data_IF_607261604567
#
_entry.id   IF_607261604567
#
_cell.length_a   1.000
_cell.length_b   1.000
_cell.length_c   1.000
_cell.angle_alpha   90.00
_cell.angle_beta   90.00
_cell.angle_gamma   90.00
#
_symmetry.space_group_name_H-M   'P 1'
#
loop_
_entity.id
_entity.type
_entity.pdbx_description
1 polymer ?
#
# COMPACT_ATOMS: atom_id res chain seq x y z
N UNK A 1 -62.55 -12.99 40.74
CA UNK A 1 -61.91 -12.26 40.50
C UNK A 1 -60.42 -13.12 40.06
N UNK A 2 -60.33 -13.71 38.42
CA UNK A 2 -59.13 -14.13 38.21
C UNK A 2 -58.61 -13.48 37.02
N UNK A 3 -57.34 -13.03 37.20
CA UNK A 3 -56.69 -11.91 36.37
C UNK A 3 -55.66 -13.07 35.56
N UNK A 4 -56.10 -13.40 34.08
CA UNK A 4 -55.68 -14.15 33.27
C UNK A 4 -54.36 -13.20 32.75
N UNK A 5 -53.38 -13.58 32.99
CA UNK A 5 -51.69 -12.75 32.45
C UNK A 5 -51.59 -13.74 31.19
N UNK A 6 -51.69 -12.57 30.45
CA UNK A 6 -50.83 -12.92 29.08
C UNK A 6 -49.21 -13.24 28.79
N UNK A 7 -48.40 -13.88 29.45
CA UNK A 7 -47.39 -14.04 28.82
C UNK A 7 -46.90 -13.53 27.68
N UNK A 8 -46.29 -12.17 27.37
CA UNK A 8 -45.87 -12.35 26.42
C UNK A 8 -44.87 -12.68 25.76
N UNK A 9 -44.39 -13.78 24.77
CA UNK A 9 -43.83 -14.29 24.16
C UNK A 9 -42.90 -13.17 23.41
N UNK A 10 -41.20 -13.15 24.04
CA UNK A 10 -40.45 -12.29 23.42
C UNK A 10 -39.76 -12.67 22.38
N UNK A 11 -40.22 -12.66 21.12
CA UNK A 11 -39.43 -12.70 19.73
C UNK A 11 -37.89 -12.47 20.05
N UNK A 12 -36.76 -13.60 20.36
CA UNK A 12 -35.58 -12.76 19.99
C UNK A 12 -35.58 -13.60 18.60
N UNK A 13 -35.10 -13.01 17.71
CA UNK A 13 -34.51 -13.90 16.23
C UNK A 13 -33.22 -14.45 17.09
N UNK A 14 -33.02 -15.59 16.12
CA UNK A 14 -31.92 -16.65 16.49
C UNK A 14 -30.67 -15.75 15.69
N UNK A 15 -30.15 -15.10 16.64
CA UNK A 15 -28.13 -15.15 16.41
C UNK A 15 -27.97 -15.80 15.09
N UNK A 16 -28.08 -15.26 13.86
CA UNK A 16 -27.34 -15.93 12.69
C UNK A 16 -25.98 -16.25 13.14
N UNK A 17 -25.24 -17.53 13.12
CA UNK A 17 -23.96 -17.81 13.37
C UNK A 17 -23.40 -16.70 11.96
N UNK A 18 -22.74 -16.45 11.62
CA UNK A 18 -21.92 -15.70 10.82
C UNK A 18 -20.82 -16.87 10.56
N UNK A 19 -21.19 -17.86 10.29
CA UNK A 19 -20.21 -19.11 8.87
C UNK A 19 -19.11 -18.44 8.72
N UNK A 20 -17.90 -18.42 9.79
CA UNK A 20 -16.50 -17.80 9.01
C UNK A 20 -16.00 -18.42 8.05
N UNK A 21 -15.10 -17.50 7.00
CA UNK A 21 -14.90 -18.35 5.71
C UNK A 21 -13.45 -19.09 5.91
N UNK A 22 -13.59 -19.82 5.95
CA UNK A 22 -12.09 -20.93 6.17
C UNK A 22 -10.98 -20.32 5.46
N UNK A 23 -9.61 -20.61 5.68
CA UNK A 23 -8.74 -19.92 4.84
C UNK A 23 -8.01 -20.68 3.96
N UNK A 24 -9.36 -21.68 2.75
CA UNK A 24 -9.07 -22.44 1.88
C UNK A 24 -7.71 -21.64 0.60
N UNK A 25 -7.07 -22.46 -0.25
CA UNK A 25 -6.25 -22.21 -1.68
C UNK A 25 -7.43 -21.30 -2.17
N UNK A 26 -8.49 -21.87 -2.59
CA UNK A 26 -9.79 -21.23 -3.40
C UNK A 26 -10.07 -19.91 -2.72
N UNK A 27 -10.68 -19.54 -1.23
CA UNK A 27 -10.40 -18.53 -0.64
C UNK A 27 -9.90 -17.53 -0.63
N UNK A 28 -8.41 -18.20 -0.42
CA UNK A 28 -7.47 -17.14 -0.78
C UNK A 28 -7.19 -16.45 -2.06
N UNK A 29 -7.24 -17.20 -3.09
CA UNK A 29 -7.29 -16.92 -4.59
C UNK A 29 -8.56 -15.95 -4.97
N UNK A 30 -9.75 -16.48 -4.43
CA UNK A 30 -10.72 -15.29 -4.51
C UNK A 30 -10.57 -13.81 -3.89
N UNK A 31 -10.07 -14.11 -2.92
CA UNK A 31 -9.98 -13.27 -1.98
C UNK A 31 -9.14 -11.72 -3.12
N UNK A 32 -8.00 -12.43 -3.18
CA UNK A 32 -7.43 -11.81 -4.06
C UNK A 32 -7.63 -10.92 -5.74
N UNK A 33 -8.04 -11.90 -6.04
CA UNK A 33 -9.49 -11.94 -7.10
C UNK A 33 -9.61 -10.60 -7.03
N UNK A 34 -10.87 -10.60 -5.72
CA UNK A 34 -11.98 -9.67 -5.38
C UNK A 34 -10.71 -8.33 -5.54
N UNK A 35 -10.13 -8.23 -4.90
CA UNK A 35 -8.59 -7.13 -4.94
C UNK A 35 -8.68 -6.63 -6.17
N UNK A 36 -8.02 -7.39 -7.02
CA UNK A 36 -7.51 -6.77 -8.28
C UNK A 36 -9.22 -5.90 -9.36
N UNK A 37 -9.90 -6.68 -9.17
CA UNK A 37 -11.28 -6.17 -9.74
C UNK A 37 -12.16 -5.32 -9.21
N UNK A 38 -11.53 -4.75 -8.18
CA UNK A 38 -11.80 -3.55 -7.47
C UNK A 38 -13.05 -4.17 -6.77
N UNK A 39 -13.57 -5.15 -6.45
CA UNK A 39 -15.06 -5.84 -5.68
C UNK A 39 -14.84 -5.43 -4.29
N UNK A 40 -15.09 -4.21 -3.61
CA UNK A 40 -14.76 -3.66 -2.69
C UNK A 40 -15.89 -4.30 -1.46
N UNK A 41 -17.12 -4.77 -1.92
CA UNK A 41 -17.76 -5.74 -1.08
C UNK A 41 -17.21 -6.82 -0.73
N UNK A 42 -16.78 -7.63 -1.77
CA UNK A 42 -16.37 -9.08 -1.61
C UNK A 42 -15.26 -8.77 -0.79
N UNK A 43 -14.10 -7.88 -0.75
CA UNK A 43 -12.66 -8.10 0.04
C UNK A 43 -13.34 -7.78 1.37
N UNK A 44 -14.19 -6.94 1.44
CA UNK A 44 -15.16 -6.61 2.86
C UNK A 44 -15.49 -8.08 3.81
N UNK A 45 -16.07 -8.74 2.79
CA UNK A 45 -17.10 -9.75 3.41
C UNK A 45 -15.64 -10.82 3.83
N UNK A 46 -14.57 -10.91 3.40
CA UNK A 46 -13.72 -11.70 3.40
C UNK A 46 -13.34 -11.44 4.74
N UNK A 47 -12.56 -9.89 5.18
CA UNK A 47 -12.30 -9.59 6.25
C UNK A 47 -12.77 -10.07 7.28
N UNK A 48 -14.00 -9.49 6.93
CA UNK A 48 -14.77 -9.38 8.25
C UNK A 48 -15.43 -10.35 8.73
N UNK A 49 -15.57 -11.70 8.02
CA UNK A 49 -15.86 -13.31 7.66
C UNK A 49 -14.61 -14.15 8.81
N UNK A 50 -13.66 -13.67 8.14
CA UNK A 50 -12.27 -13.64 8.86
C UNK A 50 -11.25 -12.65 9.16
N UNK A 51 -10.66 -12.28 10.40
CA UNK A 51 -9.64 -11.52 10.30
C UNK A 51 -8.55 -11.97 9.75
N UNK A 52 -8.18 -13.19 9.47
CA UNK A 52 -7.05 -13.66 8.64
C UNK A 52 -6.62 -13.38 7.60
N UNK A 53 -8.01 -12.86 6.70
CA UNK A 53 -7.84 -12.51 5.27
C UNK A 53 -6.59 -11.38 5.56
N UNK A 54 -6.63 -10.27 6.31
CA UNK A 54 -6.14 -9.06 6.68
C UNK A 54 -4.78 -9.04 6.55
N UNK A 55 -4.27 -10.21 6.71
CA UNK A 55 -2.66 -10.38 6.78
C UNK A 55 -2.32 -11.58 5.44
N UNK A 56 -3.01 -12.32 5.10
CA UNK A 56 -2.56 -13.04 4.03
C UNK A 56 -1.91 -12.80 2.97
N UNK A 57 -0.42 -13.57 2.99
CA UNK A 57 -0.27 -13.20 1.49
C UNK A 57 -0.16 -14.14 0.57
N UNK A 58 -0.24 -14.53 -0.73
CA UNK A 58 -0.55 -14.86 -1.61
C UNK A 58 -0.13 -16.13 -1.77
N UNK A 59 -0.25 -17.17 -1.88
CA UNK A 59 0.72 -18.53 -1.53
C UNK A 59 1.06 -19.07 -3.19
N UNK A 60 2.33 -19.65 -3.15
CA UNK A 60 2.78 -20.45 -4.38
C UNK A 60 3.54 -19.51 -5.58
N UNK A 61 4.43 -20.01 -5.56
CA UNK A 61 5.31 -20.16 -7.31
C UNK A 61 4.73 -20.82 -8.35
N UNK A 62 5.17 -20.47 -9.55
CA UNK A 62 5.60 -18.88 -9.99
C UNK A 62 3.60 -18.17 -10.43
N UNK A 63 2.84 -17.74 -9.52
CA UNK A 63 1.32 -17.06 -9.90
C UNK A 63 1.73 -15.80 -9.25
N UNK A 64 0.84 -15.13 -10.31
CA UNK A 64 0.66 -13.63 -10.02
C UNK A 64 0.44 -12.88 -8.42
N UNK A 65 1.30 -12.16 -8.34
CA UNK A 65 1.32 -11.73 -6.59
C UNK A 65 1.88 -12.42 -5.30
N UNK A 66 2.73 -13.56 -5.82
CA UNK A 66 2.87 -14.37 -4.94
C UNK A 66 3.66 -13.97 -4.02
N UNK A 67 3.49 -14.55 -2.91
CA UNK A 67 4.65 -13.14 -1.08
C UNK A 67 3.90 -12.40 -0.91
N UNK A 68 2.96 -11.52 -2.02
CA UNK A 68 2.16 -9.99 -1.72
C UNK A 68 1.11 -10.62 -0.82
N UNK A 69 1.40 -9.73 0.26
CA UNK A 69 -0.34 -9.47 1.30
C UNK A 69 -1.68 -8.36 0.36
N UNK A 70 -2.64 -8.52 0.72
CA UNK A 70 -3.50 -7.71 0.61
C UNK A 70 -3.21 -6.24 0.01
N UNK A 71 -2.63 -5.74 1.08
CA UNK A 71 -2.03 -4.25 0.72
C UNK A 71 -1.12 -3.77 -0.39
N UNK A 72 -0.25 -4.61 -0.45
CA UNK A 72 0.58 -4.38 -2.03
C UNK A 72 -0.42 -4.61 -2.85
N UNK A 73 -1.28 -5.71 -2.78
CA UNK A 73 -1.81 -5.89 -4.14
C UNK A 73 -2.84 -4.96 -4.37
N UNK A 74 -3.82 -4.36 -3.23
CA UNK A 74 -4.35 -3.16 -3.54
C UNK A 74 -3.85 -1.45 -3.70
N UNK A 75 -2.51 -1.68 -3.36
CA UNK A 75 -1.96 -0.51 -3.99
C UNK A 75 -1.50 -0.34 -5.43
N UNK A 76 -0.71 -1.60 -6.07
CA UNK A 76 -0.77 -1.58 -7.11
C UNK A 76 -1.54 -1.76 -8.28
N UNK A 77 -2.69 -1.97 -7.82
CA UNK A 77 -3.74 -1.91 -8.80
C UNK A 77 -4.38 -0.57 -8.69
N UNK A 78 -4.07 0.32 -7.23
CA UNK A 78 -4.54 1.92 -7.06
C UNK A 78 -6.12 1.88 -6.78
N UNK A 79 -6.21 0.21 -5.59
CA UNK A 79 -7.57 0.22 -5.21
C UNK A 79 -7.36 0.89 -3.66
N UNK A 80 -7.63 2.53 -4.11
CA UNK A 80 -6.81 3.18 -2.61
C UNK A 80 -7.97 3.36 -1.27
N UNK A 81 -9.00 2.84 -1.64
CA UNK A 81 -10.35 2.57 -1.13
C UNK A 81 -10.27 1.23 0.20
N UNK A 82 -9.51 0.08 -0.70
CA UNK A 82 -9.52 -1.03 -0.27
C UNK A 82 -7.67 -0.83 0.89
N UNK A 83 -7.06 -0.06 -0.04
CA UNK A 83 -5.80 0.27 1.16
C UNK A 83 -5.94 0.33 1.99
N UNK A 84 -6.59 2.05 2.23
CA UNK A 84 -7.52 2.49 3.46
C UNK A 84 -7.69 1.19 4.51
N UNK A 85 -8.78 0.43 4.20
CA UNK A 85 -10.02 -0.50 4.52
C UNK A 85 -8.66 -1.46 5.66
N UNK A 86 -7.90 -1.92 4.78
CA UNK A 86 -6.95 -2.80 5.33
C UNK A 86 -6.21 -2.54 6.50
N UNK A 87 -5.18 -1.23 6.05
CA UNK A 87 -4.11 -0.16 6.75
C UNK A 87 -5.05 -0.02 8.23
N UNK A 88 -6.58 0.36 8.19
CA UNK A 88 -7.24 0.83 9.64
C UNK A 88 -7.85 -0.70 9.77
N UNK A 89 -8.05 -1.64 9.84
CA UNK A 89 -7.95 -2.91 10.02
C UNK A 89 -6.67 -3.78 11.07
N UNK A 90 -5.47 -3.46 10.55
CA UNK A 90 -4.30 -3.40 11.28
C UNK A 90 -3.78 -4.62 10.13
N UNK A 91 -3.82 -4.63 8.66
CA UNK A 91 -2.43 -5.23 8.21
C UNK A 91 -1.44 -4.83 8.90
N UNK A 92 -0.44 -5.71 8.09
CA UNK A 92 1.07 -5.42 8.17
C UNK A 92 1.65 -4.73 7.40
N UNK A 93 1.63 -3.45 7.50
CA UNK A 93 2.55 -2.24 7.13
C UNK A 93 3.98 -2.35 6.84
N UNK A 94 4.64 -3.63 7.53
CA UNK A 94 5.77 -3.82 7.17
C UNK A 94 6.10 -5.08 6.70
N UNK A 95 5.18 -5.60 6.04
CA UNK A 95 5.41 -6.69 5.27
C UNK A 95 5.98 -6.76 4.28
N UNK A 96 7.06 -7.25 3.63
CA UNK A 96 7.76 -7.82 2.54
C UNK A 96 7.79 -9.00 1.87
N UNK A 97 7.54 -8.71 0.54
CA UNK A 97 6.89 -9.84 -0.10
C UNK A 97 7.97 -10.87 -0.45
N UNK A 98 7.76 -12.18 0.07
CA UNK A 98 8.91 -13.10 -0.34
C UNK A 98 8.30 -14.16 -1.54
N UNK A 99 9.23 -13.91 -2.70
CA UNK A 99 9.45 -14.01 -3.72
C UNK A 99 11.40 -14.73 -4.11
N UNK A 100 11.18 -15.77 -4.49
CA UNK A 100 12.41 -15.92 -4.30
C UNK A 100 12.89 -15.90 -6.10
N UNK A 101 11.97 -15.71 -6.71
CA UNK A 101 12.53 -15.22 -8.16
C UNK A 101 11.98 -13.72 -8.87
N UNK A 102 11.56 -13.18 -7.62
CA UNK A 102 11.37 -11.79 -8.03
C UNK A 102 12.02 -10.49 -7.34
N UNK A 103 11.65 -9.19 -7.63
CA UNK A 103 11.92 -8.09 -6.70
C UNK A 103 10.94 -8.23 -5.64
N UNK A 104 11.62 -8.40 -4.14
CA UNK A 104 11.06 -8.74 -2.94
C UNK A 104 11.19 -7.07 -2.44
N UNK A 105 10.38 -6.68 -1.93
CA UNK A 105 10.20 -5.26 -1.47
C UNK A 105 9.34 -4.85 -0.19
N UNK A 106 9.39 -4.17 0.40
CA UNK A 106 8.66 -3.63 1.83
C UNK A 106 7.20 -2.84 1.36
N UNK A 107 6.36 -3.17 1.40
CA UNK A 107 5.09 -2.99 1.33
C UNK A 107 4.85 -1.10 1.29
N UNK A 108 5.60 -0.44 2.09
CA UNK A 108 5.76 0.74 1.85
C UNK A 108 6.65 1.09 0.85
N UNK A 109 7.44 0.45 -0.01
CA UNK A 109 7.75 0.80 -1.42
C UNK A 109 7.01 0.83 -2.29
N UNK A 110 6.17 -0.19 -2.17
CA UNK A 110 4.95 -0.49 -3.29
C UNK A 110 3.71 0.63 -2.81
N UNK A 111 3.70 1.49 -1.75
CA UNK A 111 3.00 2.83 -1.66
C UNK A 111 3.64 4.01 -2.46
N UNK A 112 4.82 4.04 -2.24
CA UNK A 112 6.10 5.12 -2.99
C UNK A 112 5.45 4.80 -4.40
N UNK A 113 5.30 3.89 -5.14
CA UNK A 113 5.29 3.71 -6.10
C UNK A 113 4.09 4.17 -6.76
N UNK A 114 2.65 3.57 -6.30
CA UNK A 114 1.71 3.99 -6.28
C UNK A 114 1.29 5.41 -6.71
N UNK A 115 1.77 6.11 -5.30
CA UNK A 115 1.67 7.60 -5.37
C UNK A 115 2.55 8.18 -6.10
N UNK A 116 3.77 7.84 -6.84
CA UNK A 116 4.34 8.37 -7.83
C UNK A 116 3.50 7.89 -9.17
N UNK A 117 2.80 7.07 -9.67
CA UNK A 117 2.09 6.74 -10.51
C UNK A 117 0.77 7.73 -10.33
N UNK A 118 0.19 8.39 -9.31
CA UNK A 118 -0.88 9.59 -9.33
C UNK A 118 -0.40 10.94 -9.56
N UNK A 119 0.97 11.20 -10.09
CA UNK A 119 1.46 12.53 -10.50
C UNK A 119 1.12 12.85 -11.65
N UNK A 120 1.32 14.40 -11.66
CA UNK A 120 0.46 15.15 -12.97
C UNK A 120 1.78 14.81 -13.93
N UNK A 121 2.72 13.96 -13.98
CA UNK A 121 3.14 13.39 -15.05
C UNK A 121 2.13 12.42 -16.00
N UNK A 122 1.61 11.58 -15.16
CA UNK A 122 0.81 10.44 -15.74
C UNK A 122 -0.54 11.28 -15.81
N UNK A 123 -1.41 11.57 -15.03
CA UNK A 123 -2.58 12.25 -14.69
C UNK A 123 -2.75 13.37 -14.44
N UNK A 124 -3.55 14.57 -15.06
CA UNK A 124 -3.83 15.75 -14.91
C UNK A 124 -4.76 15.96 -13.42
N UNK A 125 -5.29 14.68 -12.94
CA UNK A 125 -6.35 14.55 -12.08
C UNK A 125 -5.75 14.63 -10.64
N UNK A 126 -5.54 15.84 -10.03
CA UNK A 126 -4.96 16.14 -8.36
C UNK A 126 -5.61 15.14 -7.36
N UNK A 127 -6.91 14.84 -7.55
CA UNK A 127 -7.21 14.06 -6.27
C UNK A 127 -6.96 12.58 -6.09
N UNK A 128 -6.11 11.89 -7.60
CA UNK A 128 -5.77 10.90 -7.68
C UNK A 128 -4.41 11.20 -6.93
N UNK A 129 -3.48 12.17 -6.96
CA UNK A 129 -2.45 12.60 -6.01
C UNK A 129 -2.30 12.49 -4.48
N UNK A 130 -3.50 13.40 -4.11
CA UNK A 130 -3.57 13.50 -2.48
C UNK A 130 -4.53 12.22 -2.52
N UNK A 131 -5.31 11.26 -3.07
CA UNK A 131 -5.76 10.34 -2.07
C UNK A 131 -4.62 9.48 -2.14
N UNK A 132 -3.51 8.94 -3.24
CA UNK A 132 -2.70 8.06 -3.07
C UNK A 132 -1.77 8.71 -1.73
N UNK A 133 -1.39 10.32 -1.71
CA UNK A 133 -0.42 10.49 -0.66
C UNK A 133 -1.21 10.58 0.53
N UNK A 134 -2.39 10.51 0.65
CA UNK A 134 -2.89 10.37 2.15
C UNK A 134 -2.72 8.85 2.59
N UNK A 135 -2.79 7.88 2.00
CA UNK A 135 -2.71 6.23 2.03
C UNK A 135 -0.79 6.20 2.45
N UNK A 136 -0.08 6.99 1.67
CA UNK A 136 1.34 6.83 1.93
C UNK A 136 1.41 7.35 3.61
N UNK A 137 0.51 8.64 4.13
CA UNK A 137 0.80 9.15 5.22
C UNK A 137 0.35 8.35 6.34
N UNK A 138 -1.36 7.78 5.80
CA UNK A 138 -1.69 6.96 6.87
C UNK A 138 -0.87 5.56 6.81
N UNK A 139 0.05 5.14 6.45
CA UNK A 139 1.24 3.81 6.40
C UNK A 139 2.05 4.25 7.51
N UNK A 140 2.64 5.18 7.48
CA UNK A 140 3.26 6.13 8.43
C UNK A 140 3.25 6.22 9.81
N UNK A 141 2.00 6.82 9.67
CA UNK A 141 1.13 6.82 10.93
C UNK A 141 1.50 5.94 11.62
N UNK A 142 0.61 4.34 10.89
CA UNK A 142 0.61 2.99 11.56
C UNK A 142 1.89 2.33 11.28
N UNK A 143 3.27 2.91 11.66
CA UNK A 143 4.34 2.41 11.96
C UNK A 143 5.26 1.56 10.67
N UNK A 144 4.44 1.90 9.58
CA UNK A 144 5.24 1.47 8.37
C UNK A 144 7.11 2.17 8.38
N UNK A 145 7.88 1.31 8.68
CA UNK A 145 9.33 1.69 8.71
C UNK A 145 9.85 2.23 7.30
N UNK A 146 10.24 2.96 7.55
CA UNK A 146 11.33 4.53 5.85
C UNK A 146 12.18 3.83 5.91
N UNK A 147 12.86 3.34 6.74
CA UNK A 147 14.23 2.54 6.57
C UNK A 147 14.31 1.18 5.80
N UNK A 148 12.96 0.38 5.61
CA UNK A 148 12.75 -0.63 5.20
C UNK A 148 13.52 -0.76 3.88
N UNK A 149 14.54 -1.97 3.60
CA UNK A 149 15.04 -2.59 2.60
C UNK A 149 14.70 -3.25 1.91
N UNK A 150 14.27 -3.22 -0.18
CA UNK A 150 14.13 -3.83 -0.80
C UNK A 150 15.37 -4.90 -1.40
N UNK A 151 15.07 -6.05 -2.03
CA UNK A 151 15.99 -7.06 -2.20
C UNK A 151 17.32 -6.38 -3.38
N UNK A 152 16.91 -5.07 -3.87
CA UNK A 152 18.39 -4.32 -4.14
C UNK A 152 18.94 -3.83 -3.13
N UNK A 153 18.71 -3.95 -2.39
CA UNK A 153 19.34 -2.69 -1.06
C UNK A 153 18.95 -1.18 -1.06
N UNK A 154 17.66 -0.89 -1.50
CA UNK A 154 17.33 0.13 -1.56
C UNK A 154 16.65 0.75 -0.14
N UNK A 155 16.45 1.45 0.17
CA UNK A 155 15.43 2.21 1.32
C UNK A 155 14.61 2.80 1.05
N UNK A 156 13.44 4.06 1.37
CA UNK A 156 12.35 4.43 0.57
C UNK A 156 12.89 5.27 0.33
N UNK A 157 13.64 6.53 0.91
CA UNK A 157 14.55 7.41 -0.16
C UNK A 157 14.77 7.23 -1.77
N UNK A 158 15.95 5.99 -0.94
CA UNK A 158 16.04 5.73 -2.76
C UNK A 158 14.85 4.82 -4.05
N UNK A 159 14.24 4.58 -2.96
CA UNK A 159 12.88 4.02 -4.17
C UNK A 159 12.37 5.00 -4.52
N UNK A 160 11.82 6.75 -3.81
CA UNK A 160 11.39 7.57 -3.98
C UNK A 160 12.01 8.50 -4.82
N UNK A 161 13.56 7.94 -5.18
CA UNK A 161 14.37 9.00 -6.23
C UNK A 161 14.37 8.15 -7.58
N UNK A 162 14.51 6.67 -7.29
CA UNK A 162 14.33 5.93 -8.74
C UNK A 162 12.82 6.04 -9.36
N UNK A 163 11.52 6.45 -8.83
CA UNK A 163 10.28 6.60 -9.30
C UNK A 163 10.51 8.33 -10.19
N UNK A 164 11.02 8.88 -8.72
CA UNK A 164 11.45 10.54 -9.50
C UNK A 164 11.81 10.66 -10.62
N UNK A 165 12.29 9.96 -10.66
CA UNK A 165 13.70 9.83 -11.49
C UNK A 165 12.93 9.53 -13.26
N UNK A 166 12.23 8.06 -13.05
CA UNK A 166 11.61 7.67 -13.98
C UNK A 166 10.20 8.78 -14.35
N UNK A 167 9.72 9.69 -13.61
CA UNK A 167 8.69 10.71 -13.66
C UNK A 167 8.83 11.95 -14.25
N UNK A 168 10.14 12.23 -13.69
CA UNK A 168 10.97 13.53 -14.52
C UNK A 168 11.19 13.61 -16.06
N UNK A 169 12.02 12.16 -16.26
CA UNK A 169 12.56 11.72 -17.76
C UNK A 169 11.46 11.56 -18.84
N UNK A 170 10.41 11.56 -18.43
CA UNK A 170 9.42 10.50 -18.82
C UNK A 170 8.85 11.42 -19.99
N UNK A 171 8.57 11.45 -20.82
CA UNK A 171 8.17 12.46 -22.21
C UNK A 171 7.18 13.29 -21.80
N UNK A 172 6.13 13.00 -20.90
CA UNK A 172 5.00 14.30 -20.51
C UNK A 172 4.98 14.64 -19.55
N UNK A 173 6.76 14.06 -19.06
CA UNK A 173 6.81 15.72 -17.62
C UNK A 173 6.53 16.66 -18.23
N UNK A 174 6.24 17.69 -17.77
CA UNK A 174 5.98 18.95 -18.01
C UNK A 174 6.85 19.52 -16.48
N UNK A 175 7.37 20.63 -17.08
CA UNK A 175 9.06 21.41 -15.92
C UNK A 175 7.70 22.24 -15.34
N UNK A 176 6.71 21.99 -14.86
CA UNK A 176 5.17 22.53 -14.36
C UNK A 176 5.27 22.56 -12.87
N UNK A 177 5.04 23.20 -11.92
CA UNK A 177 6.08 22.97 -10.62
C UNK A 177 5.38 22.12 -9.81
N UNK A 178 3.53 21.49 -10.34
CA UNK A 178 3.21 20.91 -9.43
C UNK A 178 3.57 19.51 -9.71
N UNK A 179 4.39 18.40 -10.57
CA UNK A 179 4.87 17.41 -10.68
C UNK A 179 5.89 17.36 -9.63
N UNK A 180 7.16 18.51 -9.49
CA UNK A 180 8.23 19.01 -8.32
C UNK A 180 7.61 18.99 -7.24
N UNK A 181 6.42 19.85 -7.11
CA UNK A 181 5.97 19.63 -5.68
C UNK A 181 5.30 18.42 -5.19
N UNK A 182 4.94 17.69 -5.53
CA UNK A 182 4.01 16.51 -5.32
C UNK A 182 5.23 15.91 -5.57
N UNK A 183 6.64 15.34 -5.88
CA UNK A 183 7.53 14.28 -5.85
C UNK A 183 8.72 15.25 -4.33
N UNK A 184 8.14 16.74 -4.60
CA UNK A 184 9.27 17.14 -2.80
C UNK A 184 8.18 17.08 -1.67
N UNK A 185 6.75 16.31 -2.20
CA UNK A 185 5.73 15.87 -0.80
C UNK A 185 6.30 15.07 -0.31
N UNK A 186 6.56 13.33 -1.43
CA UNK A 186 6.92 12.18 -0.69
C UNK A 186 8.35 12.43 -0.04
N UNK A 187 9.09 13.27 -0.88
CA UNK A 187 10.54 13.32 -0.46
C UNK A 187 10.83 14.04 1.33
N UNK A 188 9.68 14.70 1.76
CA UNK A 188 9.13 15.39 2.85
C UNK A 188 8.55 14.67 3.79
N UNK A 189 8.06 13.84 3.61
CA UNK A 189 6.75 12.45 4.21
C UNK A 189 8.25 11.88 5.01
N UNK A 190 8.83 11.36 4.18
CA UNK A 190 9.16 10.31 4.17
C UNK A 190 10.56 10.55 5.43
N UNK A 191 11.09 12.11 5.08
CA UNK A 191 12.09 12.72 6.02
C UNK A 191 11.45 13.02 7.45
N UNK A 192 10.49 13.21 7.43
CA UNK A 192 10.05 13.73 8.68
C UNK A 192 9.13 12.66 9.34
N UNK A 193 8.68 11.35 8.41
CA UNK A 193 8.88 10.15 9.44
C UNK A 193 10.51 9.14 9.88
N UNK A 194 11.05 10.14 9.72
CA UNK A 194 12.75 9.31 10.16
C UNK A 194 13.39 8.50 8.68
N UNK A 195 13.05 8.22 7.70
CA UNK A 195 13.91 7.95 6.89
C UNK A 195 15.84 8.31 6.63
N UNK A 196 16.20 7.61 6.68
CA UNK A 196 17.92 8.31 6.70
C UNK A 196 18.25 8.90 5.39
N UNK A 197 18.73 9.80 5.19
CA UNK A 197 19.21 10.30 4.19
C UNK A 197 20.65 10.25 3.84
N UNK A 198 21.57 9.77 5.07
CA UNK A 198 22.80 9.31 5.28
C UNK A 198 22.72 7.50 4.66
N UNK A 199 21.90 7.03 4.90
CA UNK A 199 21.54 5.74 4.43
C UNK A 199 22.49 5.29 3.31
N UNK A 200 23.88 4.58 3.47
CA UNK A 200 24.68 3.75 1.66
C UNK A 200 24.59 2.24 2.55
N UNK A 201 24.98 1.51 1.62
CA UNK A 201 25.46 0.34 1.41
C UNK A 201 26.66 -0.09 0.29
N UNK A 202 26.87 -1.23 0.17
CA UNK A 202 27.88 -1.58 -0.52
C UNK A 202 27.20 -1.14 -2.28
N UNK A 203 25.84 -1.40 -2.77
CA UNK A 203 25.20 -1.65 -3.77
C UNK A 203 24.62 -0.22 -4.31
N UNK A 204 24.60 0.24 -2.89
CA UNK A 204 23.97 1.86 -2.90
C UNK A 204 24.70 3.24 -2.54
N UNK A 205 25.01 4.29 -2.90
CA UNK A 205 25.27 5.56 -2.21
C UNK A 205 24.60 6.06 -2.02
N UNK A 206 24.75 7.39 -0.39
CA UNK A 206 24.08 8.15 -0.60
C UNK A 206 23.03 8.96 -1.47
N UNK A 207 21.87 9.09 -0.36
CA UNK A 207 21.05 9.74 -1.48
C UNK A 207 21.71 11.15 -2.22
N UNK A 208 21.95 11.98 -1.59
CA UNK A 208 22.98 13.09 -2.55
C UNK A 208 23.62 12.98 -3.09
N UNK A 209 24.50 11.90 -3.18
CA UNK A 209 25.41 11.58 -4.04
C UNK A 209 24.76 10.64 -5.31
N UNK A 210 23.90 9.75 -4.85
CA UNK A 210 23.18 9.48 -6.25
C UNK A 210 21.96 10.46 -7.06
N UNK A 211 21.28 11.77 -6.10
CA UNK A 211 20.71 12.83 -6.74
C UNK A 211 21.64 13.56 -7.49
N UNK A 212 23.29 13.88 -7.62
CA UNK A 212 24.16 14.32 -8.50
C UNK A 212 24.47 13.60 -8.98
N UNK A 213 24.55 12.67 -9.42
CA UNK A 213 25.11 11.49 -10.08
C UNK A 213 24.02 11.20 -11.41
N UNK A 214 22.52 11.35 -11.09
CA UNK A 214 21.39 12.03 -11.99
C UNK A 214 21.22 12.89 -12.12
N UNK A 215 21.85 13.90 -12.10
CA UNK A 215 21.72 15.03 -12.74
C UNK A 215 20.37 16.43 -12.14
N UNK A 216 19.94 15.53 -10.85
CA UNK A 216 18.78 15.93 -10.37
C UNK A 216 18.76 17.28 -8.98
N UNK A 217 19.88 17.38 -9.30
CA UNK A 217 20.36 18.39 -7.83
C UNK A 217 19.22 19.93 -8.18
N UNK A 218 19.00 20.19 -9.48
CA UNK A 218 18.39 21.58 -9.93
C UNK A 218 16.86 21.23 -9.53
N UNK A 219 16.64 20.06 -9.56
CA UNK A 219 14.95 19.87 -8.91
C UNK A 219 14.87 20.09 -7.50
N UNK A 220 15.77 20.22 -6.41
CA UNK A 220 15.61 20.37 -5.37
C UNK A 220 14.60 19.67 -4.93
N UNK A 221 14.85 18.14 -4.96
CA UNK A 221 13.79 16.91 -4.26
C UNK A 221 13.65 16.85 -3.01
N UNK A 222 14.96 17.27 -2.21
CA UNK A 222 15.41 16.85 -0.99
C UNK A 222 15.54 18.29 -0.52
#
# INVERSE_FOLDING_TARGET
>A
MGIFNWRKKSNTEPVREVVSMKMTKKNINDFFVAIRNHNNTDVLNFINSNSEFTNVARPGLPKKDCGQNGLQVALKVGNFEIAEKLIKKGTDVNHIADNTDEWNLPVLHSCIIATFHQTNTISDELENFETSFRILKLMLEKGADPNGIDSYGNNSLMRALLDAKKFIDHPNFKEELKTLEQTRRIFRLLIEFGADIEYSNEKRPKLNDRIKDFGMGKYKLI
#
